data_IF_736343935028
#
_entry.id   IF_736343935028
#
_cell.length_a   1.000
_cell.length_b   1.000
_cell.length_c   1.000
_cell.angle_alpha   90.00
_cell.angle_beta   90.00
_cell.angle_gamma   90.00
#
_symmetry.space_group_name_H-M   'P 1'
#
loop_
_entity.id
_entity.type
_entity.pdbx_description
1 polymer ?
#
# COMPACT_ATOMS: atom_id res chain seq x y z
N UNK A 1 14.79 19.13 -2.22
CA UNK A 1 14.65 17.36 -2.24
C UNK A 1 14.42 17.09 -3.49
N UNK A 2 14.92 15.95 -4.27
CA UNK A 2 14.92 15.49 -5.80
C UNK A 2 13.66 14.93 -5.63
N UNK A 3 12.82 15.59 -6.87
CA UNK A 3 11.25 14.85 -7.82
C UNK A 3 11.39 13.27 -7.24
N UNK A 4 12.59 12.87 -7.55
CA UNK A 4 12.72 11.34 -7.54
C UNK A 4 12.46 10.78 -5.99
N UNK A 5 12.93 11.57 -5.08
CA UNK A 5 13.02 11.31 -4.02
C UNK A 5 11.56 11.61 -3.17
N UNK A 6 10.90 12.82 -3.50
CA UNK A 6 9.49 12.70 -3.49
C UNK A 6 8.58 12.01 -3.88
N UNK A 7 8.82 11.66 -5.03
CA UNK A 7 8.12 10.21 -5.60
C UNK A 7 8.43 8.89 -4.31
N UNK A 8 9.28 8.90 -4.09
CA UNK A 8 9.52 7.49 -3.16
C UNK A 8 8.85 7.60 -2.10
N UNK A 9 9.16 8.41 -1.20
CA UNK A 9 7.84 9.17 -0.12
C UNK A 9 6.47 8.66 -0.21
N UNK A 10 6.36 9.32 -1.67
CA UNK A 10 4.76 9.28 -1.44
C UNK A 10 4.49 7.77 -1.69
N UNK A 11 4.93 6.94 -2.69
CA UNK A 11 4.79 5.84 -2.83
C UNK A 11 5.04 4.69 -1.36
N UNK A 12 5.79 4.93 -0.44
CA UNK A 12 5.91 4.62 0.40
C UNK A 12 4.97 4.98 1.31
N UNK A 13 4.59 6.20 1.61
CA UNK A 13 3.56 6.37 2.63
C UNK A 13 1.87 6.02 2.03
N UNK A 14 1.73 5.87 0.61
CA UNK A 14 0.63 4.89 0.25
C UNK A 14 0.82 3.79 0.83
N UNK A 15 1.70 2.90 0.81
CA UNK A 15 1.80 1.45 1.44
C UNK A 15 1.08 1.63 3.15
N UNK A 16 1.95 2.59 3.43
CA UNK A 16 1.95 2.39 4.81
C UNK A 16 0.40 2.95 5.37
N UNK A 17 -0.48 3.97 4.73
CA UNK A 17 -1.96 4.39 4.95
C UNK A 17 -2.94 2.74 4.24
N UNK A 18 -2.58 2.48 3.24
CA UNK A 18 -3.19 1.18 3.41
C UNK A 18 -3.08 -0.22 3.81
N UNK A 19 -1.75 -0.23 4.36
CA UNK A 19 -2.03 -1.25 5.95
C UNK A 19 -2.46 -0.52 6.88
N UNK A 20 -2.54 0.67 7.22
CA UNK A 20 -3.46 1.41 8.26
C UNK A 20 -5.14 0.93 8.24
N UNK A 21 -5.03 1.43 7.14
CA UNK A 21 -6.79 1.05 6.44
C UNK A 21 -7.03 -0.14 6.94
N UNK A 22 -6.15 -1.42 5.95
CA UNK A 22 -6.65 -2.67 6.39
C UNK A 22 -6.79 -3.12 7.67
N UNK A 23 -5.22 -2.45 8.61
CA UNK A 23 -5.31 -2.87 10.25
C UNK A 23 -6.50 -2.81 10.54
N UNK A 24 -7.33 -1.42 10.61
CA UNK A 24 -8.45 -0.82 11.12
C UNK A 24 -9.56 -2.03 10.82
N UNK A 25 -9.82 -2.18 9.38
CA UNK A 25 -10.75 -3.11 9.22
C UNK A 25 -10.83 -4.46 9.71
N UNK A 26 -9.55 -4.95 10.28
CA UNK A 26 -9.46 -6.16 10.12
C UNK A 26 -9.63 -6.48 12.33
N UNK A 27 -9.29 -5.03 12.72
CA UNK A 27 -9.44 -4.94 14.23
C UNK A 27 -11.07 -5.04 14.38
N UNK A 28 -11.57 -4.10 13.88
CA UNK A 28 -13.25 -3.91 13.85
C UNK A 28 -13.76 -5.22 13.45
N UNK A 29 -13.20 -6.43 12.52
CA UNK A 29 -13.82 -7.32 12.21
C UNK A 29 -12.62 -8.69 12.44
N UNK A 30 -12.78 -8.95 13.58
CA UNK A 30 -11.99 -10.36 14.14
C UNK A 30 -12.58 -11.37 13.34
N UNK A 31 -11.54 -12.15 13.25
CA UNK A 31 -12.17 -13.82 12.84
C UNK A 31 -12.25 -13.78 11.49
N UNK A 32 -12.38 -12.81 10.34
CA UNK A 32 -12.80 -12.52 9.15
C UNK A 32 -14.53 -12.09 8.93
N UNK A 33 -14.80 -11.68 10.35
CA UNK A 33 -16.25 -11.25 10.02
C UNK A 33 -16.15 -9.54 9.32
N UNK A 34 -17.66 -9.06 8.73
CA UNK A 34 -17.15 -8.38 7.92
C UNK A 34 -17.46 -8.20 6.55
N UNK A 35 -17.28 -7.34 5.81
CA UNK A 35 -17.50 -7.36 4.35
C UNK A 35 -16.74 -8.22 3.45
N UNK A 36 -17.03 -9.20 2.61
CA UNK A 36 -16.06 -9.90 1.86
C UNK A 36 -15.04 -8.84 0.83
N UNK A 37 -16.26 -8.27 -0.05
CA UNK A 37 -15.79 -7.44 -0.86
C UNK A 37 -15.11 -6.19 -0.55
N UNK A 38 -15.41 -5.42 0.69
CA UNK A 38 -14.22 -4.99 1.41
C UNK A 38 -13.26 -5.34 1.89
N UNK A 39 -12.86 -6.67 2.71
CA UNK A 39 -11.71 -7.14 2.75
C UNK A 39 -11.07 -7.66 1.50
N UNK A 40 -11.51 -7.75 0.49
CA UNK A 40 -11.00 -8.09 -0.55
C UNK A 40 -10.28 -6.81 -1.35
N UNK A 41 -11.18 -5.59 -1.06
CA UNK A 41 -10.93 -4.31 -1.73
C UNK A 41 -9.65 -3.51 -0.93
N UNK A 42 -9.33 -3.60 0.00
CA UNK A 42 -8.06 -3.58 1.15
C UNK A 42 -6.93 -4.16 0.96
N UNK A 43 -7.19 -5.58 0.73
CA UNK A 43 -5.92 -6.41 0.55
C UNK A 43 -5.21 -6.09 -1.12
N UNK A 44 -6.44 -5.67 -1.84
CA UNK A 44 -6.06 -4.88 -3.30
C UNK A 44 -5.42 -3.89 -3.21
N UNK A 45 -5.86 -3.06 -2.65
CA UNK A 45 -4.93 -1.70 -2.49
C UNK A 45 -3.56 -1.57 -1.55
N UNK A 46 -3.38 -2.29 -0.22
CA UNK A 46 -2.28 -2.85 -0.25
C UNK A 46 -0.96 -3.49 -1.14
N UNK A 47 -1.72 -4.86 -1.75
CA UNK A 47 -0.65 -4.71 -3.04
C UNK A 47 -0.05 -3.99 -4.33
N UNK A 48 -1.56 -3.12 -4.47
CA UNK A 48 -1.47 -2.42 -5.47
C UNK A 48 -0.49 -1.49 -5.70
N UNK A 49 -0.54 -0.80 -4.07
CA UNK A 49 0.64 0.20 -3.69
C UNK A 49 2.42 -0.30 -3.47
N UNK A 50 2.01 -1.61 -3.50
CA UNK A 50 3.27 -2.50 -3.40
C UNK A 50 4.14 -2.71 -4.56
N UNK A 51 3.03 -3.03 -5.44
CA UNK A 51 3.31 -3.47 -7.12
C UNK A 51 3.73 -1.94 -7.43
N UNK A 52 2.91 -0.52 -7.12
CA UNK A 52 3.43 0.46 -7.87
C UNK A 52 4.78 1.06 -7.55
N UNK A 53 5.64 0.57 -6.23
CA UNK A 53 6.60 1.08 -5.53
C UNK A 53 7.83 0.20 -6.47
N UNK A 54 7.34 -1.16 -6.33
CA UNK A 54 7.83 -2.10 -7.21
C UNK A 54 8.54 -1.30 -8.41
N UNK A 55 7.36 -1.00 -9.18
CA UNK A 55 7.41 -0.68 -10.71
C UNK A 55 8.57 0.43 -10.34
N UNK A 56 8.00 1.21 -9.63
CA UNK A 56 8.62 2.64 -9.22
C UNK A 56 10.53 2.44 -9.27
N UNK A 57 10.84 1.46 -8.57
CA UNK A 57 11.93 0.97 -8.19
C UNK A 57 13.01 0.38 -9.28
N UNK A 58 11.57 -0.56 -9.97
CA UNK A 58 12.80 -1.13 -11.60
C UNK A 58 12.63 -0.27 -12.63
N UNK A 59 11.81 0.73 -12.50
CA UNK A 59 11.97 2.41 -13.62
C UNK A 59 13.48 2.80 -13.42
N UNK A 60 13.88 2.94 -11.69
CA UNK A 60 14.35 3.84 -11.20
C UNK A 60 15.65 3.52 -10.65
N UNK A 61 17.23 1.96 -11.53
CA UNK A 61 17.62 1.25 -11.03
C UNK A 61 18.12 2.11 -9.82
N UNK A 62 18.78 3.66 -9.77
CA UNK A 62 19.70 3.87 -8.78
C UNK A 62 18.78 3.84 -7.54
N UNK A 63 17.57 3.63 -7.50
CA UNK A 63 17.34 3.00 -5.94
C UNK A 63 17.15 1.65 -5.84
N UNK A 64 17.73 0.95 -6.01
CA UNK A 64 17.91 -0.37 -5.96
C UNK A 64 18.73 -0.77 -4.85
#
# INVERSE_FOLDING_TARGET
MSELQDQLEALEKAIEDAEAEKRAFVKENPNGTGDKKERVRLYGKVEGARKALRDFKRANPQLL
#
